data_IF_897774751661
#
_entry.id   IF_897774751661
#
_cell.length_a   1.000
_cell.length_b   1.000
_cell.length_c   1.000
_cell.angle_alpha   90.00
_cell.angle_beta   90.00
_cell.angle_gamma   90.00
#
_symmetry.space_group_name_H-M   'P 1'
#
loop_
_entity.id
_entity.type
_entity.pdbx_description
1 polymer ?
#
# COMPACT_ATOMS: atom_id res chain seq x y z
N UNK A 1 -22.25 -12.80 4.36
CA UNK A 1 -23.04 -11.78 4.21
C UNK A 1 -21.69 -11.07 3.25
N UNK A 2 -22.01 -11.20 1.65
CA UNK A 2 -21.65 -10.80 0.90
C UNK A 2 -21.29 -9.28 0.76
N UNK A 3 -20.27 -8.59 1.26
CA UNK A 3 -19.93 -7.18 1.17
C UNK A 3 -20.39 -6.50 -0.82
N UNK A 4 -21.24 -5.98 -0.65
CA UNK A 4 -21.41 -5.29 -2.19
C UNK A 4 -20.64 -4.02 -2.06
N UNK A 5 -19.00 -4.21 -2.42
CA UNK A 5 -18.51 -3.03 -2.34
C UNK A 5 -18.67 -1.85 -3.59
N UNK A 6 -19.28 -1.01 -3.50
CA UNK A 6 -19.96 0.02 -4.92
C UNK A 6 -18.75 0.12 -5.80
N UNK A 7 -17.49 -0.54 -5.66
CA UNK A 7 -16.34 -0.63 -6.44
C UNK A 7 -15.18 0.04 -6.00
N UNK A 8 -14.17 -1.09 -6.60
CA UNK A 8 -12.61 -0.28 -5.96
C UNK A 8 -11.87 -0.06 -7.41
N UNK A 9 -11.14 1.01 -7.36
CA UNK A 9 -10.19 1.84 -8.47
C UNK A 9 -8.82 1.67 -7.64
N UNK A 10 -7.73 0.65 -8.26
CA UNK A 10 -6.24 0.79 -8.07
C UNK A 10 -5.43 1.59 -8.81
N UNK A 11 -4.74 2.58 -8.49
CA UNK A 11 -3.66 3.42 -9.25
C UNK A 11 -2.27 3.21 -8.77
N UNK A 12 -1.98 2.20 -10.16
CA UNK A 12 -0.46 1.55 -10.20
C UNK A 12 0.38 2.19 -11.41
N UNK A 13 1.64 1.76 -11.12
CA UNK A 13 2.67 2.17 -11.93
C UNK A 13 4.06 2.56 -11.23
N UNK A 14 5.06 2.99 -12.15
CA UNK A 14 6.57 3.41 -11.52
C UNK A 14 6.09 4.28 -10.63
N UNK A 15 7.93 5.00 -10.21
CA UNK A 15 7.63 5.78 -9.50
C UNK A 15 7.75 7.03 -10.10
N UNK A 16 7.17 8.61 -10.41
CA UNK A 16 7.32 9.90 -10.97
C UNK A 16 6.36 9.95 -12.07
N UNK A 17 5.67 8.44 -12.04
CA UNK A 17 4.43 9.21 -13.31
C UNK A 17 3.90 9.54 -13.37
N UNK A 18 3.74 10.67 -11.74
CA UNK A 18 2.50 11.21 -11.68
C UNK A 18 1.00 10.47 -10.84
N UNK A 19 1.12 9.48 -10.43
CA UNK A 19 0.33 8.40 -9.71
C UNK A 19 -0.67 9.66 -8.37
N UNK A 20 0.51 10.02 -7.97
CA UNK A 20 -0.19 10.94 -6.52
C UNK A 20 -1.15 12.06 -7.35
N UNK A 21 -0.53 13.05 -8.33
CA UNK A 21 -1.24 14.00 -9.30
C UNK A 21 -2.83 13.06 -9.25
N UNK A 22 -2.42 11.95 -9.84
CA UNK A 22 -3.64 11.23 -10.55
C UNK A 22 -4.63 11.20 -10.04
N UNK A 23 -4.16 10.54 -8.94
CA UNK A 23 -4.73 9.99 -7.70
C UNK A 23 -6.02 10.91 -7.02
N UNK A 24 -5.38 12.31 -6.90
CA UNK A 24 -5.71 13.65 -6.71
C UNK A 24 -6.69 14.01 -7.66
N UNK A 25 -6.50 14.53 -8.83
CA UNK A 25 -7.26 14.57 -9.04
C UNK A 25 -9.01 13.57 -9.83
N UNK A 26 -8.82 12.60 -9.73
CA UNK A 26 -9.71 11.20 -9.53
C UNK A 26 -10.71 11.63 -8.33
N UNK A 27 -10.10 11.79 -7.04
CA UNK A 27 -10.71 11.62 -6.37
C UNK A 27 -11.41 13.05 -6.10
N UNK A 28 -10.63 14.24 -6.25
CA UNK A 28 -11.54 15.77 -6.72
C UNK A 28 -12.58 15.62 -7.85
N UNK A 29 -12.65 14.77 -9.26
CA UNK A 29 -13.40 14.47 -10.23
C UNK A 29 -14.81 13.77 -9.08
N UNK A 30 -14.31 12.78 -9.11
CA UNK A 30 -15.29 11.86 -8.00
C UNK A 30 -16.35 12.38 -7.09
N UNK A 31 -15.94 13.61 -6.41
CA UNK A 31 -16.18 14.33 -5.09
C UNK A 31 -16.71 15.64 -5.50
N UNK A 32 -17.00 16.07 -7.14
CA UNK A 32 -17.32 17.38 -7.26
C UNK A 32 -18.55 16.98 -8.32
N UNK A 33 -18.23 15.51 -8.61
CA UNK A 33 -19.63 14.76 -8.78
C UNK A 33 -20.38 14.20 -8.08
N UNK A 34 -20.19 14.05 -6.92
CA UNK A 34 -21.06 13.86 -5.36
C UNK A 34 -21.00 12.14 -4.96
N UNK A 35 -19.78 11.47 -5.38
CA UNK A 35 -19.56 9.82 -5.11
C UNK A 35 -19.11 10.25 -4.08
N UNK A 36 -19.54 9.57 -3.40
CA UNK A 36 -19.24 8.84 -1.72
C UNK A 36 -18.05 7.97 -2.20
N UNK A 37 -16.87 8.21 -1.44
CA UNK A 37 -15.82 7.70 -1.72
C UNK A 37 -15.03 7.75 -0.32
N UNK A 38 -14.34 6.93 -0.71
CA UNK A 38 -12.97 6.04 0.78
C UNK A 38 -11.68 6.32 -0.01
N UNK A 39 -10.63 6.76 0.15
CA UNK A 39 -9.02 6.93 -0.39
C UNK A 39 -7.99 6.63 0.92
N UNK A 40 -7.05 5.65 0.48
CA UNK A 40 -5.93 5.21 1.14
C UNK A 40 -4.77 5.11 0.65
N UNK A 41 -3.43 5.46 0.54
CA UNK A 41 -2.29 5.87 -0.53
C UNK A 41 -1.19 4.70 0.37
N UNK A 42 -0.90 3.65 0.18
CA UNK A 42 -0.20 2.46 0.25
C UNK A 42 1.46 2.81 0.50
N UNK A 43 2.87 2.51 0.81
CA UNK A 43 2.36 1.77 2.33
C UNK A 43 1.64 3.08 3.40
N UNK A 44 0.86 2.96 4.46
CA UNK A 44 1.00 3.93 5.80
C UNK A 44 1.39 3.80 6.41
N UNK A 45 2.52 4.63 6.24
CA UNK A 45 3.88 5.16 7.19
C UNK A 45 3.72 5.15 8.44
N UNK A 46 2.53 5.44 8.44
CA UNK A 46 2.20 6.12 10.11
C UNK A 46 1.80 5.31 10.94
N UNK A 47 1.67 3.83 10.62
CA UNK A 47 1.46 2.58 11.48
C UNK A 47 2.39 2.32 11.89
N UNK A 48 2.78 1.38 13.09
CA UNK A 48 4.26 0.61 13.22
C UNK A 48 4.61 -0.04 12.12
N UNK A 49 3.74 -0.76 11.41
CA UNK A 49 4.46 -1.64 10.35
C UNK A 49 4.72 -0.89 9.41
N UNK A 50 4.05 0.13 8.71
CA UNK A 50 4.92 1.05 8.57
C UNK A 50 5.83 2.25 8.19
N UNK A 51 5.79 2.05 9.91
CA UNK A 51 7.27 2.82 10.06
C UNK A 51 8.36 1.50 9.97
N UNK A 52 8.26 0.63 10.64
CA UNK A 52 9.19 -0.53 9.87
C UNK A 52 9.77 -0.35 8.32
N UNK A 53 8.53 -0.32 7.38
CA UNK A 53 8.61 -0.49 6.44
C UNK A 53 9.74 0.57 5.52
N UNK A 54 9.31 2.06 6.04
CA UNK A 54 10.25 3.04 5.72
C UNK A 54 11.97 3.12 6.20
N UNK A 55 11.35 2.76 7.74
CA UNK A 55 12.93 2.02 8.19
C UNK A 55 13.97 0.99 6.83
N UNK A 56 13.11 0.18 6.46
CA UNK A 56 13.36 -1.02 5.80
C UNK A 56 14.04 0.01 4.07
N UNK A 57 13.21 0.40 3.78
CA UNK A 57 13.37 1.11 2.19
C UNK A 57 14.57 2.16 2.34
N UNK A 58 14.37 2.90 3.85
CA UNK A 58 15.66 3.81 3.68
C UNK A 58 17.42 3.37 4.03
N UNK A 59 17.12 2.13 4.90
CA UNK A 59 18.12 1.99 5.74
C UNK A 59 18.60 0.09 5.06
N UNK A 60 18.02 -0.26 4.59
CA UNK A 60 18.08 -1.77 4.49
C UNK A 60 17.82 -2.60 5.38
N UNK A 61 18.01 -4.24 5.30
CA UNK A 61 18.31 -4.99 6.37
C UNK A 61 19.03 -5.80 5.83
N UNK A 62 20.09 -6.27 5.91
CA UNK A 62 21.09 -7.00 5.74
C UNK A 62 20.39 -8.83 5.72
N UNK A 63 21.18 -9.21 4.93
CA UNK A 63 20.80 -11.13 4.93
C UNK A 63 21.11 -11.86 5.79
N UNK A 64 22.25 -11.36 6.44
CA UNK A 64 22.80 -11.68 7.56
C UNK A 64 21.95 -11.68 8.93
N UNK A 65 20.84 -10.53 8.95
CA UNK A 65 20.30 -10.43 10.15
C UNK A 65 18.89 -10.67 9.81
N UNK A 66 18.81 -11.64 8.53
CA UNK A 66 17.54 -12.04 8.43
C UNK A 66 17.72 -13.96 8.09
N UNK A 67 19.29 -14.16 8.65
CA UNK A 67 19.72 -15.48 8.75
C UNK A 67 19.19 -16.31 7.41
N UNK A 68 19.85 -16.10 6.40
CA UNK A 68 19.18 -16.52 5.04
C UNK A 68 17.76 -17.21 4.89
N UNK A 69 16.50 -16.47 5.86
CA UNK A 69 15.24 -16.41 5.02
C UNK A 69 14.93 -15.07 3.85
N UNK A 70 14.35 -15.62 3.05
CA UNK A 70 14.27 -14.99 1.73
C UNK A 70 13.61 -13.27 2.07
N UNK A 71 14.37 -12.24 1.94
CA UNK A 71 14.52 -11.35 2.31
C UNK A 71 13.20 -10.16 1.44
N UNK A 72 12.83 -11.03 0.10
CA UNK A 72 11.89 -10.25 -0.75
C UNK A 72 10.64 -10.74 -0.63
N UNK A 73 10.88 -12.30 0.03
CA UNK A 73 9.43 -12.70 0.61
C UNK A 73 9.10 -11.79 1.79
N UNK A 74 9.73 -11.34 2.43
CA UNK A 74 9.81 -10.71 3.61
C UNK A 74 9.27 -9.26 3.55
N UNK A 75 10.21 -8.64 2.65
CA UNK A 75 9.55 -7.70 2.24
C UNK A 75 7.96 -7.34 1.38
N UNK A 76 7.81 -8.28 0.65
CA UNK A 76 6.48 -8.64 0.25
C UNK A 76 5.45 -9.07 1.64
N UNK A 77 5.44 -9.78 2.58
CA UNK A 77 4.75 -10.04 3.62
C UNK A 77 4.66 -8.87 4.68
N UNK A 78 5.45 -7.55 4.49
CA UNK A 78 5.89 -6.36 5.65
C UNK A 78 4.41 -5.57 4.32
N UNK A 79 4.43 -5.55 3.56
CA UNK A 79 3.69 -4.89 2.91
C UNK A 79 2.42 -4.94 3.09
N UNK A 80 1.88 -6.37 2.25
CA UNK A 80 0.69 -7.00 2.87
C UNK A 80 -0.07 -6.57 4.35
N UNK A 81 0.81 -7.10 5.01
CA UNK A 81 0.44 -6.90 6.80
C UNK A 81 0.16 -5.39 6.90
N UNK A 82 0.90 -4.93 6.20
CA UNK A 82 0.65 -2.99 6.58
C UNK A 82 -0.70 -2.60 5.52
N UNK A 83 -1.29 -3.60 4.25
CA UNK A 83 -2.52 -3.46 4.27
C UNK A 83 -3.65 -4.15 4.72
N UNK A 84 -3.20 -5.39 5.37
CA UNK A 84 -4.45 -5.37 6.39
C UNK A 84 -4.47 -4.80 8.05
N UNK A 85 -3.23 -3.92 7.84
CA UNK A 85 -4.19 -2.59 9.21
C UNK A 85 -4.57 -1.58 8.76
N UNK A 86 -4.66 -1.66 6.98
CA UNK A 86 -6.01 -0.89 6.46
C UNK A 86 -7.17 -1.26 6.58
N UNK A 87 -6.78 -2.97 5.99
CA UNK A 87 -8.66 -4.05 6.00
C UNK A 87 -9.06 -3.83 7.28
N UNK A 88 -8.14 -3.92 8.45
CA UNK A 88 -8.87 -4.24 9.84
C UNK A 88 -9.62 -2.95 9.93
N UNK A 89 -9.74 -1.90 9.85
CA UNK A 89 -10.10 -0.18 9.56
C UNK A 89 -11.41 -0.46 8.66
N UNK A 90 -10.82 -0.68 7.58
CA UNK A 90 -12.26 -0.78 6.99
C UNK A 90 -13.13 -1.61 7.11
N UNK A 91 -13.04 -2.44 7.31
CA UNK A 91 -14.14 -3.92 7.52
C UNK A 91 -14.42 -3.54 8.87
N UNK A 92 -13.82 -2.61 10.08
CA UNK A 92 -14.70 -2.62 10.95
C UNK A 92 -15.64 -1.91 11.25
N UNK A 93 -16.09 -0.33 10.33
CA UNK A 93 -17.11 0.52 9.87
C UNK A 93 -18.03 0.91 8.78
N UNK A 94 -19.20 0.40 8.88
CA UNK A 94 -20.04 0.31 7.38
C UNK A 94 -20.14 1.84 6.95
N UNK A 95 -19.38 2.78 7.16
CA UNK A 95 -19.40 4.05 6.54
C UNK A 95 -18.32 3.80 5.71
N UNK A 96 -17.37 3.36 5.62
CA UNK A 96 -16.38 2.73 4.18
C UNK A 96 -16.47 2.13 3.61
N UNK A 97 -17.28 0.62 3.67
CA UNK A 97 -17.80 -0.30 3.17
C UNK A 97 -18.91 0.15 2.26
N UNK A 98 -19.71 1.23 2.59
CA UNK A 98 -20.69 1.46 1.36
C UNK A 98 -20.43 2.93 0.73
N UNK A 99 -18.42 3.12 0.67
CA UNK A 99 -18.47 3.76 -0.13
C UNK A 99 -17.10 3.17 -2.00
N UNK A 100 -17.10 3.95 -2.95
CA UNK A 100 -16.20 3.86 -3.95
C UNK A 100 -14.64 3.53 -3.35
N UNK A 101 -14.11 2.96 -3.39
CA UNK A 101 -12.62 2.64 -2.70
C UNK A 101 -11.71 3.37 -3.48
N UNK A 102 -11.02 4.52 -3.70
CA UNK A 102 -9.49 4.98 -4.21
C UNK A 102 -8.72 4.45 -3.22
N UNK A 103 -7.56 3.54 -4.60
CA UNK A 103 -5.80 3.68 -3.55
C UNK A 103 -5.25 3.65 -4.67
N UNK A 104 -4.51 4.98 -4.17
CA UNK A 104 -3.27 4.81 -4.54
C UNK A 104 -2.01 3.74 -4.00
N UNK A 105 -1.90 3.34 -5.06
CA UNK A 105 -0.86 1.48 -4.63
C UNK A 105 -1.82 0.49 -4.00
N UNK A 106 -1.58 -0.46 -4.66
CA UNK A 106 -2.41 -1.59 -3.91
C UNK A 106 -1.37 -2.83 -3.92
N UNK A 107 -2.58 -4.21 -3.70
CA UNK A 107 -1.48 -5.61 -4.13
C UNK A 107 -0.65 -5.49 -4.75
N UNK A 108 -1.18 -5.33 -6.02
CA UNK A 108 -0.15 -4.77 -7.09
C UNK A 108 1.07 -4.43 -7.10
N UNK A 109 1.22 -2.98 -6.23
CA UNK A 109 2.53 -2.45 -6.27
C UNK A 109 3.69 -2.92 -5.70
N UNK A 110 3.42 -4.71 -4.97
CA UNK A 110 4.60 -5.63 -5.29
C UNK A 110 5.54 -5.78 -6.26
N UNK A 111 4.86 -5.57 -7.87
CA UNK A 111 5.85 -5.51 -8.70
C UNK A 111 7.05 -4.29 -8.33
N UNK A 112 6.84 -3.22 -7.67
CA UNK A 112 7.76 -2.45 -7.10
C UNK A 112 8.94 -3.40 -6.36
N UNK A 113 8.67 -4.09 -5.63
CA UNK A 113 9.11 -5.09 -4.41
C UNK A 113 9.59 -6.10 -5.15
N UNK A 114 9.27 -6.72 -6.12
CA UNK A 114 9.75 -7.90 -7.14
C UNK A 114 11.02 -7.58 -8.13
N UNK A 115 10.43 -6.45 -8.44
CA UNK A 115 11.25 -5.97 -9.26
C UNK A 115 12.76 -5.40 -8.75
N UNK A 116 12.79 -4.93 -7.48
CA UNK A 116 13.97 -4.77 -6.56
C UNK A 116 15.01 -6.28 -6.27
N UNK A 117 13.78 -7.14 -6.25
CA UNK A 117 14.72 -8.85 -5.89
C UNK A 117 15.43 -8.80 -7.56
N UNK A 118 14.61 -8.33 -8.08
CA UNK A 118 15.28 -8.40 -9.72
C UNK A 118 16.68 -7.49 -10.11
N UNK A 119 16.76 -6.53 -9.54
CA UNK A 119 18.14 -5.67 -9.73
C UNK A 119 19.18 -6.67 -9.38
N UNK A 120 18.76 -7.27 -7.70
CA UNK A 120 20.04 -7.50 -6.93
C UNK A 120 20.35 -8.69 -7.57
N UNK A 121 19.84 -9.96 -8.00
CA UNK A 121 19.95 -11.19 -8.37
C UNK A 121 20.35 -11.47 -9.42
N UNK A 122 20.15 -10.62 -10.90
CA UNK A 122 20.52 -10.69 -11.94
C UNK A 122 19.21 -11.11 -13.05
N UNK A 123 19.80 -12.26 -13.75
CA UNK A 123 18.55 -12.06 -14.95
C UNK A 123 17.49 -13.61 -14.15
N UNK A 124 16.25 -12.85 -13.79
CA UNK A 124 15.07 -13.95 -13.52
C UNK A 124 15.20 -14.82 -14.80
N UNK A 125 14.20 -15.62 -14.58
CA UNK A 125 13.31 -15.97 -15.97
C UNK A 125 12.08 -15.84 -15.80
N UNK A 126 10.67 -15.71 -16.43
CA UNK A 126 10.04 -15.71 -16.66
C UNK A 126 9.02 -16.50 -15.61
N UNK A 127 9.57 -17.89 -15.17
CA UNK A 127 8.98 -18.83 -14.22
C UNK A 127 8.98 -18.55 -12.53
N UNK A 128 10.28 -17.53 -12.70
CA UNK A 128 10.74 -17.05 -10.94
C UNK A 128 9.82 -15.97 -11.03
N UNK A 129 9.52 -14.82 -11.70
CA UNK A 129 8.66 -13.84 -11.64
C UNK A 129 7.39 -14.29 -11.30
N UNK A 130 6.94 -15.25 -12.19
CA UNK A 130 5.61 -15.93 -11.49
C UNK A 130 5.44 -16.23 -10.30
N UNK A 131 6.64 -16.76 -9.99
CA UNK A 131 6.32 -17.36 -8.16
C UNK A 131 6.30 -16.53 -7.62
N UNK A 132 6.94 -15.24 -7.24
CA UNK A 132 6.62 -14.25 -6.52
C UNK A 132 5.48 -13.15 -6.95
N UNK A 133 4.95 -13.37 -8.27
CA UNK A 133 3.87 -12.68 -8.20
C UNK A 133 2.47 -13.54 -7.51
N UNK A 134 2.74 -14.86 -7.73
CA UNK A 134 1.81 -15.89 -6.74
C UNK A 134 1.86 -15.34 -5.60
N UNK A 135 3.00 -15.54 -4.95
CA UNK A 135 3.31 -15.60 -3.70
C UNK A 135 2.54 -14.01 -3.33
N UNK A 136 3.15 -13.10 -4.21
CA UNK A 136 2.63 -11.49 -3.77
C UNK A 136 0.52 -11.40 -3.51
N UNK A 137 0.53 -12.33 -4.60
CA UNK A 137 -1.15 -12.17 -4.70
C UNK A 137 -1.80 -13.33 -3.54
N UNK A 138 -1.46 -14.29 -2.55
CA UNK A 138 -1.42 -15.49 -2.14
C UNK A 138 -1.43 -14.30 -0.83
N UNK A 139 -0.14 -13.57 -0.65
CA UNK A 139 -0.41 -12.79 0.59
C UNK A 139 -1.18 -11.86 0.88
N UNK A 140 -1.47 -10.94 -0.45
CA UNK A 140 -2.78 -10.23 -0.13
C UNK A 140 -4.11 -10.68 -0.62
N UNK A 141 -4.01 -11.71 -0.25
CA UNK A 141 -5.39 -12.81 -1.28
C UNK A 141 -6.90 -12.37 -0.06
N UNK A 142 -6.79 -11.90 0.75
CA UNK A 142 -7.92 -11.95 1.65
C UNK A 142 -8.27 -9.89 1.37
N UNK A 143 -7.22 -9.24 1.63
CA UNK A 143 -7.50 -8.17 1.09
C UNK A 143 -8.47 -7.91 -0.59
N UNK A 144 -7.59 -8.63 -1.71
CA UNK A 144 -8.56 -8.41 -3.23
C UNK A 144 -9.67 -8.98 -2.91
N UNK A 145 -9.98 -9.99 -2.46
CA UNK A 145 -10.83 -10.67 -2.19
C UNK A 145 -12.28 -9.98 -1.71
N UNK A 146 -11.75 -9.52 -0.42
CA UNK A 146 -12.99 -8.79 0.22
C UNK A 146 -13.37 -7.36 -0.33
N UNK A 147 -12.38 -6.58 -1.32
CA UNK A 147 -12.41 -5.52 -1.77
C UNK A 147 -12.86 -5.45 -2.99
N UNK A 148 -12.76 -6.44 -3.90
CA UNK A 148 -13.00 -6.94 -5.28
C UNK A 148 -11.70 -6.30 -5.86
N UNK A 149 -10.40 -6.10 -5.30
CA UNK A 149 -9.31 -5.68 -6.56
C UNK A 149 -9.34 -5.93 -7.77
N UNK A 150 -8.77 -5.35 -8.60
CA UNK A 150 -8.92 -6.37 -9.77
C UNK A 150 -9.79 -6.09 -10.83
N UNK A 151 -11.13 -5.58 -10.37
CA UNK A 151 -12.00 -4.82 -11.52
C UNK A 151 -11.66 -3.59 -11.76
N UNK A 152 -11.14 -2.56 -11.51
CA UNK A 152 -10.56 -1.19 -11.67
C UNK A 152 -9.13 -1.03 -11.48
N UNK A 153 -8.21 -1.58 -12.39
CA UNK A 153 -6.88 -1.12 -12.18
C UNK A 153 -6.30 -0.31 -12.96
N UNK A 154 -5.99 1.01 -13.02
CA UNK A 154 -5.30 1.83 -13.72
C UNK A 154 -4.60 2.13 -13.52
N UNK A 155 -3.22 1.76 -15.00
CA UNK A 155 -1.65 1.53 -14.61
C UNK A 155 -0.70 2.82 -15.74
N UNK A 156 -0.44 3.82 -14.71
CA UNK A 156 0.55 5.00 -15.04
C UNK A 156 1.40 4.15 -16.34
N UNK A 157 1.37 4.74 -17.20
CA UNK A 157 2.78 4.08 -18.28
C UNK A 157 3.51 5.25 -18.72
N UNK A 158 4.47 5.09 -19.00
CA UNK A 158 5.80 5.97 -19.88
C UNK A 158 5.55 5.14 -21.63
N UNK A 159 5.57 5.57 -22.63
CA UNK A 159 5.92 5.14 -23.93
C UNK A 159 7.70 5.00 -23.90
N UNK A 160 8.39 6.05 -23.00
CA UNK A 160 9.87 5.87 -23.72
C UNK A 160 10.50 5.17 -22.52
N UNK A 161 11.25 4.31 -23.04
CA UNK A 161 12.13 3.27 -22.43
C UNK A 161 13.11 3.89 -21.60
N UNK A 162 13.07 5.42 -21.86
CA UNK A 162 14.22 6.22 -20.63
C UNK A 162 13.27 6.99 -19.49
N UNK A 163 13.69 6.69 -18.44
CA UNK A 163 13.51 6.52 -17.49
C UNK A 163 13.91 8.01 -17.09
N UNK A 164 14.48 8.63 -17.87
CA UNK A 164 15.69 9.62 -17.45
C UNK A 164 15.66 10.44 -16.74
N UNK A 165 14.15 10.95 -16.20
CA UNK A 165 13.66 12.22 -15.44
C UNK A 165 13.93 11.94 -13.73
N UNK A 166 14.05 10.43 -13.44
CA UNK A 166 14.17 10.35 -12.34
C UNK A 166 14.93 11.08 -11.39
N UNK A 167 14.29 11.89 -10.26
CA UNK A 167 14.82 12.88 -10.18
C UNK A 167 16.63 12.26 -9.17
N UNK A 168 17.52 13.26 -9.97
CA UNK A 168 19.13 13.10 -9.33
C UNK A 168 19.24 12.78 -7.43
N UNK A 169 18.30 12.51 -7.19
CA UNK A 169 18.63 11.91 -5.49
C UNK A 169 17.69 10.70 -5.57
N UNK A 170 17.89 9.55 -5.44
CA UNK A 170 17.39 8.36 -5.04
C UNK A 170 17.43 8.83 -3.48
N UNK A 171 16.06 8.56 -3.08
CA UNK A 171 15.38 8.47 -1.68
C UNK A 171 15.43 7.37 -0.76
N UNK A 172 15.26 6.33 -1.45
CA UNK A 172 15.00 4.97 -1.08
C UNK A 172 15.94 3.57 -2.37
N UNK A 173 15.59 2.53 -1.36
CA UNK A 173 16.00 1.67 -2.22
C UNK A 173 15.30 1.32 -3.64
N UNK A 174 13.91 1.79 -4.07
CA UNK A 174 12.92 1.21 -4.69
C UNK A 174 12.98 2.07 -6.05
N UNK A 175 13.53 3.77 -5.57
CA UNK A 175 14.22 4.49 -6.69
C UNK A 175 14.41 4.57 -8.23
N UNK A 176 15.39 3.38 -7.62
CA UNK A 176 16.67 3.17 -8.85
C UNK A 176 15.94 2.85 -9.84
N UNK A 177 17.08 3.15 -11.58
CA UNK A 177 16.55 2.89 -12.85
C UNK A 177 16.21 1.61 -12.87
N UNK A 178 17.08 0.84 -12.53
CA UNK A 178 17.18 -0.71 -12.79
C UNK A 178 15.31 -1.42 -12.05
N UNK A 179 15.57 -1.10 -11.05
CA UNK A 179 14.38 -1.46 -10.23
C UNK A 179 13.04 -0.87 -10.74
N UNK A 180 12.95 0.24 -11.49
CA UNK A 180 11.57 0.57 -12.20
C UNK A 180 11.34 0.13 -13.19
N UNK A 181 12.86 -0.20 -14.07
CA UNK A 181 12.52 -1.13 -15.38
C UNK A 181 11.76 -2.45 -15.58
N UNK A 182 12.72 -3.41 -14.25
CA UNK A 182 12.27 -4.09 -13.61
C UNK A 182 10.69 -4.31 -13.27
N UNK A 183 10.05 -3.16 -12.61
CA UNK A 183 8.73 -2.78 -12.04
C UNK A 183 7.75 -3.40 -13.41
N UNK A 184 8.13 -2.65 -14.37
CA UNK A 184 7.30 -2.73 -15.56
C UNK A 184 7.24 -3.97 -16.19
N UNK A 185 8.53 -4.74 -16.36
CA UNK A 185 8.45 -6.23 -16.79
C UNK A 185 7.36 -6.61 -15.65
N UNK A 186 7.34 -6.58 -14.58
CA UNK A 186 6.45 -7.27 -13.20
C UNK A 186 4.97 -6.80 -13.21
N UNK A 187 4.20 -5.94 -13.79
CA UNK A 187 3.39 -5.51 -13.72
C UNK A 187 2.34 -5.87 -15.43
N UNK A 188 3.05 -6.19 -16.18
CA UNK A 188 2.59 -7.56 -17.41
C UNK A 188 2.30 -8.66 -16.81
N UNK A 189 3.12 -9.29 -15.97
CA UNK A 189 2.42 -10.36 -15.70
C UNK A 189 1.25 -10.27 -14.31
N UNK A 190 1.46 -9.11 -13.67
CA UNK A 190 -0.17 -8.89 -12.97
C UNK A 190 -1.07 -8.77 -14.29
N UNK A 191 -0.85 -7.91 -15.31
CA UNK A 191 -1.92 -7.45 -15.94
C UNK A 191 -2.59 -9.01 -16.80
N UNK A 192 -1.16 -9.69 -17.07
CA UNK A 192 -2.27 -11.13 -17.13
C UNK A 192 -2.87 -11.66 -16.55
N UNK A 193 -2.36 -11.43 -15.27
CA UNK A 193 -3.43 -12.18 -14.59
C UNK A 193 -4.97 -11.71 -14.28
N UNK A 194 -4.70 -10.10 -14.14
CA UNK A 194 -6.00 -9.83 -13.71
C UNK A 194 -7.18 -9.55 -15.16
N UNK A 195 -6.47 -9.38 -15.96
CA UNK A 195 -6.98 -9.34 -17.28
C UNK A 195 -7.78 -7.85 -18.13
N UNK A 196 -9.21 -8.01 -17.88
CA UNK A 196 -9.79 -6.77 -18.60
C UNK A 196 -9.70 -5.79 -17.78
N UNK A 197 -9.70 -5.99 -16.36
CA UNK A 197 -9.81 -5.19 -15.63
C UNK A 197 -8.88 -4.47 -15.26
N UNK A 198 -7.68 -4.88 -16.48
CA UNK A 198 -6.26 -3.97 -15.99
C UNK A 198 -6.28 -2.59 -17.60
N UNK A 199 -6.32 -1.54 -17.43
CA UNK A 199 -6.42 -0.70 -18.04
C UNK A 199 -4.95 0.43 -17.76
N UNK A 200 -4.10 0.28 -19.06
CA UNK A 200 -2.93 1.59 -19.31
C UNK A 200 -2.87 2.23 -19.72
N UNK A 201 -2.77 3.65 -19.01
CA UNK A 201 -2.72 4.92 -19.45
C UNK A 201 -1.54 5.83 -18.94
N UNK A 202 -0.85 6.54 -20.43
CA UNK A 202 0.23 6.57 -21.12
C UNK A 202 0.30 8.01 -20.58
N UNK A 203 1.15 8.74 -19.96
CA UNK A 203 0.90 10.02 -18.93
C UNK A 203 2.39 10.85 -19.51
N UNK A 204 3.37 10.07 -19.92
CA UNK A 204 4.30 10.53 -20.55
C UNK A 204 4.18 9.60 -22.13
N UNK A 205 4.65 10.45 -23.41
CA UNK A 205 5.36 10.01 -24.51
C UNK A 205 6.11 10.67 -25.42
N UNK A 206 6.63 10.50 -26.61
CA UNK A 206 7.75 10.87 -27.14
C UNK A 206 7.62 12.48 -26.99
N UNK A 207 6.65 12.94 -26.99
CA UNK A 207 6.29 14.63 -27.33
C UNK A 207 6.26 14.71 -25.87
N UNK A 208 6.51 14.35 -24.66
CA UNK A 208 6.66 14.41 -23.71
C UNK A 208 5.31 14.24 -22.79
N UNK A 209 5.65 15.10 -21.65
CA UNK A 209 4.26 14.54 -20.67
C UNK A 209 3.13 15.19 -20.82
N UNK A 210 1.99 14.18 -21.34
CA UNK A 210 0.30 14.72 -21.63
C UNK A 210 0.09 15.57 -20.21
N UNK A 211 -1.11 16.55 -20.61
CA UNK A 211 -1.54 17.31 -19.75
C UNK A 211 -2.47 16.44 -18.98
N UNK A 212 -2.61 17.42 -17.69
CA UNK A 212 -3.61 16.21 -16.37
C UNK A 212 -4.87 16.57 -17.03
N UNK A 213 -5.74 17.03 -18.34
CA UNK A 213 -7.20 16.32 -18.17
C UNK A 213 -6.33 15.47 -19.55
N UNK A 214 -6.24 15.43 -20.37
CA UNK A 214 -5.85 14.38 -21.15
C UNK A 214 -5.63 12.88 -21.03
N UNK A 215 -4.98 12.91 -19.26
CA UNK A 215 -4.88 12.22 -18.38
C UNK A 215 -6.19 11.77 -17.70
N UNK A 216 -6.77 12.49 -17.03
CA UNK A 216 -8.27 12.22 -16.90
C UNK A 216 -9.22 12.13 -17.58
N UNK A 217 -9.34 12.46 -18.96
CA UNK A 217 -10.23 11.87 -19.58
C UNK A 217 -9.90 10.33 -20.27
N UNK A 218 -8.56 10.25 -20.36
CA UNK A 218 -8.61 8.37 -20.25
C UNK A 218 -8.96 7.79 -19.20
N UNK A 219 -9.00 8.25 -17.92
CA UNK A 219 -9.02 7.97 -16.36
C UNK A 219 -10.88 7.47 -16.91
N UNK A 220 -11.30 8.49 -17.15
CA UNK A 220 -12.98 8.91 -16.56
C UNK A 220 -13.80 7.73 -17.61
N UNK A 221 -13.04 7.48 -18.92
CA UNK A 221 -13.53 6.47 -19.69
C UNK A 221 -13.66 5.26 -19.29
N UNK A 222 -11.81 4.90 -18.75
CA UNK A 222 -12.35 3.61 -17.51
C UNK A 222 -13.02 3.25 -16.65
N UNK A 223 -13.69 4.58 -16.31
CA UNK A 223 -14.11 4.32 -14.81
C UNK A 223 -15.87 3.95 -15.48
N UNK A 224 -15.86 4.67 -16.43
CA UNK A 224 -17.36 4.15 -17.09
C UNK A 224 -17.47 2.81 -17.38
N UNK A 225 -16.46 2.53 -18.25
CA UNK A 225 -16.35 1.30 -18.63
C UNK A 225 -16.79 0.00 -17.75
N UNK A 226 -15.86 0.51 -16.41
CA UNK A 226 -16.12 -0.50 -15.05
C UNK A 226 -17.06 -0.61 -14.52
N UNK A 227 -17.77 0.53 -14.02
CA UNK A 227 -18.73 0.70 -13.27
C UNK A 227 -20.08 1.48 -14.16
N UNK A 228 -20.23 1.86 -15.05
CA UNK A 228 -21.44 2.57 -16.11
C UNK A 228 -21.42 4.12 -15.59
N UNK A 229 -22.93 4.50 -15.55
CA UNK A 229 -23.08 5.73 -15.21
C UNK A 229 -22.81 5.80 -13.07
N UNK A 230 -22.10 6.33 -12.86
CA UNK A 230 -22.18 6.89 -11.65
C UNK A 230 -23.34 7.79 -10.30
N UNK A 231 -24.22 7.87 -11.48
CA UNK A 231 -24.96 8.38 -10.64
C UNK A 231 -26.29 7.93 -9.34
N UNK A 232 -25.93 6.38 -9.65
CA UNK A 232 -26.41 5.32 -8.94
C UNK A 232 -25.63 4.89 -7.40
N UNK A 233 -24.23 5.87 -7.34
CA UNK A 233 -23.31 5.70 -6.03
C UNK A 233 -24.11 6.95 -5.09
N UNK A 234 -24.22 6.92 -3.99
CA UNK A 234 -25.30 7.42 -2.88
C UNK A 234 -24.10 8.54 -2.91
N UNK A 235 -24.63 9.84 -3.22
CA UNK A 235 -23.64 11.31 -2.91
C UNK A 235 -23.24 11.37 -1.58
N UNK A 236 -22.50 11.41 -1.04
CA UNK A 236 -22.11 11.67 0.31
C UNK A 236 -20.44 12.00 0.51
N UNK A 237 -20.06 11.50 2.04
CA UNK A 237 -18.71 12.51 2.23
C UNK A 237 -17.99 11.70 2.02
N UNK A 238 -16.62 12.43 1.66
CA UNK A 238 -15.06 11.57 1.80
C UNK A 238 -14.50 10.79 2.72
N UNK A 239 -13.95 9.92 2.96
CA UNK A 239 -13.52 9.12 3.94
C UNK A 239 -12.10 9.05 3.57
N UNK A 240 -11.46 9.51 4.55
CA UNK A 240 -9.62 9.41 4.15
C UNK A 240 -9.49 8.18 5.69
N UNK A 241 -9.02 6.86 5.45
CA UNK A 241 -8.60 6.28 6.13
C UNK A 241 -7.22 6.30 6.78
N UNK A 242 -6.95 7.62 7.56
CA UNK A 242 -6.25 7.92 7.90
C UNK A 242 -5.08 7.27 9.25
N UNK A 243 -3.96 7.65 9.26
CA UNK A 243 -3.15 6.68 10.30
C UNK A 243 -3.78 6.78 11.81
N UNK A 244 -4.41 8.37 12.27
CA UNK A 244 -5.06 8.04 13.59
C UNK A 244 -6.43 7.03 14.00
N UNK A 245 -7.03 6.82 12.64
CA UNK A 245 -7.88 5.99 12.88
C UNK A 245 -7.31 4.21 13.11
N UNK A 246 -6.55 4.23 11.76
CA UNK A 246 -5.50 3.00 11.70
C UNK A 246 -5.49 2.31 13.59
N UNK A 247 -4.78 3.26 14.10
CA UNK A 247 -3.94 3.36 14.99
C UNK A 247 -4.48 3.16 16.78
N UNK A 248 -6.00 3.81 16.47
CA UNK A 248 -7.06 3.79 17.27
C UNK A 248 -7.86 2.70 17.38
N UNK A 249 -7.65 2.14 15.93
CA UNK A 249 -8.28 0.73 16.21
C UNK A 249 -7.69 -0.54 16.76
N UNK A 250 -5.83 -0.76 16.33
CA UNK A 250 -5.57 -2.03 16.38
C UNK A 250 -4.80 -1.42 18.25
N UNK A 251 -4.72 -0.08 18.53
CA UNK A 251 -4.53 0.41 19.91
C UNK A 251 -5.14 0.78 20.35
N UNK A 252 -5.87 0.86 21.16
CA UNK A 252 -7.63 1.42 21.88
C UNK A 252 -7.37 1.81 22.89
N UNK A 253 -5.78 1.80 23.80
CA UNK A 253 -5.53 2.48 24.62
C UNK A 253 -4.68 3.91 23.95
N UNK A 254 -4.06 3.81 22.94
CA UNK A 254 -3.78 5.05 22.28
C UNK A 254 -4.49 6.32 22.31
N UNK A 255 -5.81 6.36 22.11
CA UNK A 255 -7.08 7.06 22.26
C UNK A 255 -7.06 7.68 23.44
N UNK A 256 -6.82 7.45 24.39
CA UNK A 256 -6.17 8.01 25.40
C UNK A 256 -5.28 8.70 26.42
N UNK A 257 -4.07 8.01 25.54
CA UNK A 257 -2.38 8.82 25.91
C UNK A 257 -2.67 9.86 25.46
N UNK A 258 -2.24 11.24 25.95
CA UNK A 258 -2.85 12.51 25.57
C UNK A 258 -1.25 12.79 24.62
N UNK A 259 -0.04 12.32 25.52
CA UNK A 259 1.56 12.24 24.50
C UNK A 259 1.20 11.30 23.14
N UNK A 260 0.56 9.85 22.92
CA UNK A 260 0.49 9.73 21.38
C UNK A 260 -0.70 10.37 20.64
N UNK A 261 -1.45 11.10 21.28
CA UNK A 261 -2.64 12.13 21.09
C UNK A 261 -1.62 13.19 20.19
N UNK A 262 -0.48 13.87 21.21
CA UNK A 262 -0.01 14.99 20.72
C UNK A 262 1.21 14.94 19.57
N UNK A 263 1.41 13.19 19.99
CA UNK A 263 1.90 13.10 18.60
C UNK A 263 1.51 12.79 17.38
N UNK A 264 0.41 12.56 17.41
CA UNK A 264 -0.40 12.32 15.89
C UNK A 264 -0.81 13.60 15.43
N UNK A 265 -1.19 14.79 16.22
CA UNK A 265 -1.42 15.82 15.65
C UNK A 265 -0.22 16.86 15.48
N UNK A 266 1.13 16.32 16.13
CA UNK A 266 2.03 16.86 15.03
C UNK A 266 2.46 16.15 14.03
N UNK A 267 2.56 14.92 13.92
CA UNK A 267 3.10 14.52 12.48
C UNK A 267 1.65 14.88 11.47
N UNK A 268 0.70 14.83 11.62
CA UNK A 268 -0.24 15.94 10.60
C UNK A 268 -0.08 16.75 10.36
N UNK A 269 0.28 17.80 11.18
CA UNK A 269 0.48 19.21 10.83
C UNK A 269 1.69 19.55 10.54
N UNK A 270 2.85 18.87 10.68
CA UNK A 270 3.94 19.41 10.10
C UNK A 270 4.64 18.25 8.86
N UNK A 271 4.21 17.78 7.79
CA UNK A 271 4.27 17.64 6.61
C UNK A 271 4.76 16.03 7.53
N UNK A 272 4.25 14.56 7.69
CA UNK A 272 5.02 13.54 8.65
C UNK A 272 6.09 13.09 7.81
N UNK A 273 6.44 13.55 6.53
CA UNK A 273 7.75 12.85 6.15
C UNK A 273 9.09 13.12 6.68
N UNK A 274 9.00 14.46 7.67
CA UNK A 274 10.54 14.77 8.35
C UNK A 274 10.88 14.43 9.53
N UNK A 275 9.81 14.14 10.17
CA UNK A 275 9.36 14.05 11.75
C UNK A 275 9.36 12.35 11.76
N UNK A 276 8.85 12.09 10.60
CA UNK A 276 9.33 10.14 11.03
C UNK A 276 10.55 9.82 10.81
N UNK A 277 11.07 10.27 9.80
CA UNK A 277 12.69 10.05 9.46
C UNK A 277 13.57 10.20 10.37
N UNK A 278 13.07 11.11 11.46
CA UNK A 278 14.08 11.63 12.88
C UNK A 278 13.56 10.74 14.00
N UNK A 279 12.20 10.43 13.83
CA UNK A 279 11.50 9.57 15.62
C UNK A 279 11.20 8.82 14.92
N UNK A 280 10.94 8.29 13.67
CA UNK A 280 9.84 6.75 13.26
C UNK A 280 10.11 5.79 14.09
N UNK A 281 11.30 5.31 14.83
CA UNK A 281 11.65 4.20 15.80
C UNK A 281 10.96 4.74 17.09
N UNK A 282 11.33 5.93 17.32
CA UNK A 282 11.06 6.06 18.64
C UNK A 282 9.31 6.63 18.70
N UNK A 283 8.54 6.89 17.91
CA UNK A 283 7.62 7.20 17.51
C UNK A 283 6.72 5.91 17.41
N UNK A 284 7.29 4.82 16.79
CA UNK A 284 6.59 3.52 16.87
C UNK A 284 6.98 2.59 18.11
N UNK A 285 7.87 2.85 19.09
CA UNK A 285 8.20 2.31 20.11
C UNK A 285 6.89 2.76 21.49
N UNK A 286 7.02 4.33 20.96
CA UNK A 286 6.29 5.07 22.23
C UNK A 286 4.83 4.33 22.06
N UNK A 287 4.31 4.44 20.63
CA UNK A 287 2.73 3.89 20.07
C UNK A 287 2.65 2.48 20.85
N UNK A 288 4.12 1.43 21.11
CA UNK A 288 4.08 0.29 21.24
C UNK A 288 3.65 0.52 23.16
N UNK A 289 4.56 1.55 23.46
CA UNK A 289 4.62 1.36 24.66
C UNK A 289 3.53 1.73 25.64
N UNK A 290 2.51 2.75 24.84
CA UNK A 290 1.63 3.21 25.28
C UNK A 290 0.42 2.18 24.84
N UNK A 291 0.38 1.30 24.45
CA UNK A 291 -0.58 0.76 23.57
C UNK A 291 -0.48 -0.74 24.61
N UNK A 292 -0.77 -1.01 25.75
CA UNK A 292 -0.53 -2.37 26.19
C UNK A 292 -1.34 -3.62 25.76
N UNK A 293 -2.41 -3.36 24.77
CA UNK A 293 -3.01 -4.65 23.63
C UNK A 293 -3.03 -4.15 22.37
N UNK A 294 -2.77 -4.89 21.68
CA UNK A 294 -2.91 -5.15 20.03
C UNK A 294 -3.93 -5.90 20.25
N UNK A 295 -4.99 -5.05 18.99
CA UNK A 295 -6.28 -6.19 19.13
C UNK A 295 -7.09 -5.84 17.62
N UNK A 296 -7.02 -6.88 17.31
CA UNK A 296 -7.28 -6.79 15.68
C UNK A 296 -9.53 -6.97 16.14
N UNK A 297 -10.16 -6.05 15.12
CA UNK A 297 -11.45 -6.04 15.45
C UNK A 297 -12.61 -6.71 14.10
N UNK A 298 -11.26 -7.30 13.50
CA UNK A 298 -12.06 -8.41 12.51
C UNK A 298 -11.02 -9.69 12.82
N UNK A 299 -11.50 -10.85 13.02
CA UNK A 299 -11.45 -12.26 13.11
C UNK A 299 -10.72 -12.85 12.03
N UNK A 300 -11.06 -12.51 10.93
CA UNK A 300 -10.70 -13.21 9.35
C UNK A 300 -8.88 -12.35 9.28
N UNK A 301 -9.24 -10.93 9.65
CA UNK A 301 -8.02 -10.39 9.39
C UNK A 301 -7.09 -10.88 10.29
N UNK A 302 -7.05 -11.05 11.29
CA UNK A 302 -6.25 -11.39 12.19
C UNK A 302 -6.00 -12.41 12.16
N UNK A 303 -6.58 -13.57 11.64
CA UNK A 303 -5.79 -15.04 11.28
C UNK A 303 -4.91 -14.69 9.82
N UNK A 304 -5.09 -14.23 9.02
CA UNK A 304 -4.90 -13.76 8.05
C UNK A 304 -3.29 -13.45 8.33
N UNK A 305 -3.49 -12.28 9.25
CA UNK A 305 -2.46 -11.50 9.86
C UNK A 305 -1.38 -13.01 10.96
N UNK A 306 -1.93 -13.43 11.36
CA UNK A 306 -1.28 -14.69 12.05
C UNK A 306 -0.48 -15.59 10.89
N UNK A 307 -1.35 -15.74 9.95
CA UNK A 307 -0.99 -16.96 8.70
C UNK A 307 0.47 -16.19 7.85
N UNK A 308 0.50 -14.76 8.03
CA UNK A 308 1.72 -14.34 7.07
C UNK A 308 2.79 -14.44 8.28
N UNK A 309 2.69 -14.09 9.30
CA UNK A 309 3.58 -13.81 9.97
C UNK A 309 4.44 -15.38 10.07
N UNK A 310 3.60 -16.67 10.37
CA UNK A 310 4.14 -17.95 10.54
C UNK A 310 4.32 -18.33 9.20
N UNK A 311 4.24 -18.25 8.60
CA UNK A 311 4.98 -18.40 6.69
C UNK A 311 5.99 -17.70 6.29
N UNK A 312 5.96 -15.95 7.17
CA UNK A 312 7.23 -15.31 6.86
C UNK A 312 7.91 -15.00 7.99
N UNK A 313 9.12 -16.16 8.90
CA UNK A 313 9.26 -16.08 10.04
C UNK A 313 10.60 -14.72 9.53
N UNK A 314 10.87 -14.00 8.86
CA UNK A 314 11.83 -13.14 8.49
C UNK A 314 11.07 -11.89 9.28
N UNK A 315 9.85 -12.03 9.04
CA UNK A 315 9.17 -10.59 9.60
C UNK A 315 9.06 -10.22 10.70
N UNK A 316 9.36 -11.35 11.47
CA UNK A 316 9.47 -11.26 12.96
C UNK A 316 10.41 -10.55 13.40
N UNK A 317 11.61 -11.76 12.57
CA UNK A 317 12.82 -10.60 13.26
C UNK A 317 13.24 -9.11 12.37
N UNK A 318 12.52 -8.80 11.59
CA UNK A 318 12.46 -7.30 11.07
C UNK A 318 11.87 -6.60 12.15
N UNK A 319 10.72 -6.92 12.36
CA UNK A 319 10.27 -6.57 13.76
C UNK A 319 10.60 -6.18 14.99
N UNK A 320 11.72 -7.26 15.48
CA UNK A 320 12.53 -7.35 16.34
C UNK A 320 13.41 -6.53 16.28
N UNK A 321 14.22 -5.80 15.28
CA UNK A 321 15.18 -5.35 14.79
C UNK A 321 15.08 -4.09 14.74
N UNK A 322 13.58 -3.97 14.38
CA UNK A 322 13.09 -2.11 14.21
C UNK A 322 12.44 -1.87 15.39
N UNK A 323 11.72 -2.55 16.14
CA UNK A 323 10.53 -2.01 17.27
C UNK A 323 10.66 -2.43 18.58
N UNK A 324 11.56 -3.59 18.72
CA UNK A 324 12.20 -4.23 20.10
C UNK A 324 11.20 -5.54 20.31
N UNK A 325 11.89 -6.30 21.13
CA UNK A 325 10.88 -7.60 21.48
C UNK A 325 9.72 -7.13 22.45
N UNK A 326 9.53 -5.95 22.95
CA UNK A 326 8.36 -5.64 23.42
C UNK A 326 7.56 -5.57 22.52
N UNK A 327 7.48 -5.22 21.26
CA UNK A 327 6.66 -5.26 20.24
C UNK A 327 6.56 -6.26 19.46
N UNK A 328 7.16 -7.71 19.63
CA UNK A 328 7.10 -8.81 18.98
C UNK A 328 5.91 -9.59 20.42
N UNK A 329 6.41 -9.16 21.76
CA UNK A 329 5.63 -10.34 22.51
C UNK A 329 4.18 -9.55 22.53
N UNK A 330 4.05 -8.62 22.06
CA UNK A 330 2.59 -8.13 22.34
C UNK A 330 1.74 -8.36 21.01
N UNK A 331 2.64 -8.10 19.96
CA UNK A 331 1.72 -8.64 19.15
C UNK A 331 1.55 -10.49 18.96
N UNK A 332 2.37 -11.23 19.49
CA UNK A 332 2.23 -12.65 20.07
C UNK A 332 0.97 -12.99 20.62
N UNK A 333 0.18 -11.69 21.85
CA UNK A 333 -0.38 -11.73 22.16
C UNK A 333 -1.82 -11.26 21.79
N UNK A 334 -1.51 -10.88 20.83
CA UNK A 334 -3.04 -9.74 20.55
C UNK A 334 -3.18 -11.49 19.71
N UNK A 335 -2.61 -12.08 18.82
CA UNK A 335 -2.85 -13.12 18.28
C UNK A 335 -3.14 -14.61 18.32
N UNK A 336 -2.66 -14.59 19.76
CA UNK A 336 -2.75 -15.95 20.60
C UNK A 336 -4.21 -15.58 20.94
#
# INVERSE_FOLDING_TARGET
MEIESYGSVCIEGGDQLGKGDATSRIVSELEADGVNLTFSSFPIYATPIGSVIRSLLKNGISDADLNGVDSLETRMALFALNRLEFLDVYMSDRKYRDTMLILDRSPFSNAVTIGYGLSLQGDWDGQQVRKYVDRAMDFDSLMISKLGLGRCVVQLISEEDEWRDIRAVETDQYEKRDVQENCAKVYEVYKDIVGPGWHQVVTKSDDGWRSRDDIWLDVEEILHLSYGDMENIRQGLRYDIGFKEIVENMYPKARYDKKVCHMYDSAIRENVKDIMYTSGLELGQQVVDSCMNIKFSNEEVRKEFERILVETPGTMKVFEHFLGMGFVNKLKRALS
#
